data_IF_537377469134
#
_entry.id   IF_537377469134
#
_cell.length_a   1.000
_cell.length_b   1.000
_cell.length_c   1.000
_cell.angle_alpha   90.00
_cell.angle_beta   90.00
_cell.angle_gamma   90.00
#
_symmetry.space_group_name_H-M   'P 1'
#
loop_
_entity.id
_entity.type
_entity.pdbx_description
1 polymer ?
#
# COMPACT_ATOMS: atom_id res chain seq x y z
N UNK A 1 -5.12 11.18 8.45
CA UNK A 1 -5.24 9.72 8.08
C UNK A 1 -5.87 9.18 7.04
N UNK A 2 -4.93 7.97 6.53
CA UNK A 2 -5.29 8.00 5.07
C UNK A 2 -6.46 7.71 4.40
N UNK A 3 -7.08 8.41 3.20
CA UNK A 3 -8.27 8.07 2.84
C UNK A 3 -8.27 7.21 1.32
N UNK A 4 -9.43 7.03 1.42
CA UNK A 4 -9.42 5.91 -0.55
C UNK A 4 -8.80 6.43 -1.35
N UNK A 5 -8.57 7.97 -1.74
CA UNK A 5 -7.49 8.53 -2.99
C UNK A 5 -5.67 7.98 -2.03
N UNK A 6 -5.90 7.82 -0.99
CA UNK A 6 -3.93 7.77 -0.81
C UNK A 6 -4.03 6.00 -0.79
N UNK A 7 -5.08 5.38 -0.53
CA UNK A 7 -4.88 3.88 -0.55
C UNK A 7 -4.97 3.68 -1.86
N UNK A 8 -5.62 4.27 -3.17
CA UNK A 8 -5.55 3.82 -4.57
C UNK A 8 -4.43 4.20 -4.99
N UNK A 9 -3.59 5.30 -4.53
CA UNK A 9 -2.61 5.65 -5.24
C UNK A 9 -1.11 4.84 -4.63
N UNK A 10 -1.62 4.18 -2.93
CA UNK A 10 -0.94 3.18 -2.74
C UNK A 10 -0.58 1.82 -3.54
N UNK A 11 -2.03 1.39 -4.05
CA UNK A 11 -2.17 0.57 -4.64
C UNK A 11 -1.60 0.40 -6.32
N UNK A 12 -1.90 1.30 -6.59
CA UNK A 12 -1.49 1.96 -7.83
C UNK A 12 0.27 1.91 -7.88
N UNK A 13 0.84 2.60 -7.30
CA UNK A 13 1.90 2.23 -6.98
C UNK A 13 2.73 1.00 -7.00
N UNK A 14 2.57 -0.03 -5.91
CA UNK A 14 2.63 -1.11 -6.01
C UNK A 14 2.16 -1.99 -7.34
N UNK A 15 1.24 -2.14 -8.03
CA UNK A 15 0.87 -2.74 -8.93
C UNK A 15 1.77 -2.50 -10.38
N UNK A 16 2.21 -1.05 -10.68
CA UNK A 16 3.10 -0.16 -11.63
C UNK A 16 4.46 -1.13 -11.18
N UNK A 17 4.44 -1.57 -10.20
CA UNK A 17 6.24 -2.11 -10.15
C UNK A 17 6.16 -3.71 -9.91
N UNK A 18 4.72 -4.23 -10.63
CA UNK A 18 4.31 -5.83 -10.92
C UNK A 18 4.21 -6.11 -9.66
N UNK A 19 3.69 -6.02 -8.71
CA UNK A 19 3.28 -6.60 -7.16
C UNK A 19 1.77 -6.93 -7.66
N UNK A 20 1.57 -8.12 -7.17
CA UNK A 20 0.07 -8.35 -7.37
C UNK A 20 -0.57 -8.22 -5.64
N UNK A 21 -2.14 -8.38 -6.11
CA UNK A 21 -2.55 -8.02 -4.71
C UNK A 21 -3.21 -9.17 -4.11
N UNK A 22 -3.06 -9.97 -2.68
CA UNK A 22 -3.25 -11.22 -1.94
C UNK A 22 -4.52 -10.80 -1.16
N UNK A 23 -5.47 -12.29 -1.60
CA UNK A 23 -6.48 -11.94 -0.27
C UNK A 23 -6.39 -13.05 1.33
N UNK A 24 -6.35 -12.56 2.44
CA UNK A 24 -6.17 -13.65 3.70
C UNK A 24 -5.94 -15.40 3.15
N UNK A 25 -6.73 -15.48 2.14
CA UNK A 25 -7.14 -17.13 1.67
C UNK A 25 -5.89 -17.27 0.71
N UNK A 26 -5.25 -16.59 0.59
CA UNK A 26 -3.63 -16.87 -0.70
C UNK A 26 -4.13 -16.79 -2.07
N UNK A 27 -5.50 -16.13 -2.39
CA UNK A 27 -5.95 -15.88 -3.81
C UNK A 27 -5.19 -14.78 -4.25
N UNK A 28 -4.43 -15.29 -6.04
CA UNK A 28 -3.64 -13.78 -5.83
C UNK A 28 -4.51 -13.06 -6.81
N UNK A 29 -4.51 -12.46 -7.03
CA UNK A 29 -5.51 -10.90 -8.11
C UNK A 29 -4.36 -10.15 -8.90
N UNK A 30 -4.08 -9.93 -10.12
CA UNK A 30 -3.11 -9.66 -11.13
C UNK A 30 -4.02 -8.48 -11.81
N UNK A 31 -2.98 -7.83 -11.90
CA UNK A 31 -3.80 -6.26 -13.39
C UNK A 31 -2.40 -6.59 -14.12
N UNK A 32 -2.54 -6.83 -15.27
CA UNK A 32 -1.64 -6.80 -16.11
C UNK A 32 -1.33 -5.43 -17.34
N UNK A 33 -2.27 -4.37 -17.26
CA UNK A 33 -2.33 -3.26 -18.04
C UNK A 33 -1.86 -2.35 -17.34
N UNK A 34 -1.90 -1.00 -18.16
CA UNK A 34 -0.82 -0.19 -17.84
C UNK A 34 -1.36 0.70 -16.57
N UNK A 35 -0.91 0.85 -15.00
CA UNK A 35 -1.92 1.67 -14.27
C UNK A 35 -2.08 3.21 -14.43
N UNK A 36 -0.97 3.64 -15.29
CA UNK A 36 -1.17 5.24 -15.51
C UNK A 36 -1.42 5.33 -16.96
N UNK A 37 -1.96 6.31 -17.59
CA UNK A 37 -2.19 6.76 -19.43
C UNK A 37 -1.12 7.54 -19.10
N UNK A 38 -0.31 7.95 -20.75
CA UNK A 38 0.14 8.73 -21.22
C UNK A 38 0.01 10.52 -20.33
N UNK A 39 -0.56 10.73 -19.59
CA UNK A 39 -0.35 11.47 -19.39
C UNK A 39 0.07 12.02 -17.43
N UNK A 40 -0.17 10.36 -17.28
CA UNK A 40 0.25 10.19 -15.69
C UNK A 40 -0.88 10.21 -14.99
N UNK A 41 -2.17 9.93 -15.59
CA UNK A 41 -3.37 9.75 -14.79
C UNK A 41 -3.69 8.28 -14.29
N UNK A 42 -4.34 7.70 -13.55
CA UNK A 42 -4.91 6.77 -13.97
C UNK A 42 -5.58 6.56 -14.62
N UNK A 43 -5.26 4.88 -15.35
CA UNK A 43 -6.11 4.48 -16.86
C UNK A 43 -7.19 4.08 -16.32
N UNK A 44 -8.13 4.37 -17.07
CA UNK A 44 -9.41 3.92 -17.14
C UNK A 44 -9.20 2.40 -16.87
N UNK A 45 -8.74 1.49 -17.23
CA UNK A 45 -8.43 0.30 -17.00
C UNK A 45 -8.29 -0.13 -15.60
N UNK A 46 -7.51 0.82 -15.10
CA UNK A 46 -7.21 0.54 -13.69
C UNK A 46 -8.45 1.22 -12.56
N UNK A 47 -9.34 2.59 -13.10
CA UNK A 47 -10.16 2.66 -12.57
C UNK A 47 -11.50 1.37 -12.68
N UNK A 48 -11.52 1.12 -13.54
CA UNK A 48 -12.43 0.06 -13.59
C UNK A 48 -12.12 -1.63 -12.98
N UNK A 49 -10.73 -1.53 -12.55
CA UNK A 49 -9.99 -2.88 -11.90
C UNK A 49 -10.17 -2.25 -10.22
N UNK A 50 -9.98 -1.06 -9.97
CA UNK A 50 -10.36 -0.64 -8.55
C UNK A 50 -11.80 -0.76 -8.52
N UNK A 51 -12.93 0.04 -9.09
CA UNK A 51 -13.74 -0.27 -9.22
C UNK A 51 -14.74 -1.90 -8.88
N UNK A 52 -14.21 -2.70 -9.84
CA UNK A 52 -14.63 -4.19 -9.57
C UNK A 52 -14.18 -4.95 -8.28
N UNK A 53 -13.10 -4.45 -7.46
CA UNK A 53 -12.76 -5.20 -6.05
C UNK A 53 -13.76 -4.28 -5.12
N UNK A 54 -13.87 -3.14 -5.12
CA UNK A 54 -14.51 -2.63 -4.44
C UNK A 54 -16.07 -3.34 -4.46
N UNK A 55 -17.13 -3.53 -5.40
CA UNK A 55 -18.11 -4.19 -5.72
C UNK A 55 -18.19 -5.89 -5.27
N UNK A 56 -17.18 -6.18 -5.10
CA UNK A 56 -16.40 -7.66 -4.77
C UNK A 56 -16.82 -8.00 -3.20
N UNK A 57 -16.62 -6.82 -2.50
CA UNK A 57 -16.89 -7.11 -0.81
C UNK A 57 -15.66 -7.50 -0.03
N UNK A 58 -14.54 -7.79 -1.02
CA UNK A 58 -13.38 -8.43 -0.27
C UNK A 58 -12.47 -7.12 -0.69
N UNK A 59 -12.56 -6.14 -0.63
CA UNK A 59 -11.18 -5.46 -1.28
C UNK A 59 -10.62 -4.79 0.09
N UNK A 60 -11.14 -5.10 1.42
CA UNK A 60 -10.93 -4.51 2.61
C UNK A 60 -10.30 -5.44 3.11
N UNK A 61 -10.02 -6.88 2.57
CA UNK A 61 -9.33 -7.60 2.74
C UNK A 61 -8.29 -8.14 2.04
N UNK A 62 -8.14 -7.24 0.97
CA UNK A 62 -6.76 -7.45 0.54
C UNK A 62 -5.67 -6.70 0.97
N UNK A 63 -4.47 -7.12 0.61
CA UNK A 63 -2.95 -6.57 0.66
C UNK A 63 -2.26 -6.64 -0.06
N UNK A 64 -0.92 -5.83 -0.38
CA UNK A 64 -0.43 -5.79 -1.55
C UNK A 64 0.55 -7.29 -1.48
N UNK A 65 0.95 -7.77 -2.36
CA UNK A 65 2.16 -8.98 -2.09
C UNK A 65 3.40 -8.59 -1.55
N UNK A 66 3.63 -9.63 -0.09
CA UNK A 66 4.60 -9.04 0.21
C UNK A 66 4.49 -8.10 1.59
N UNK A 67 3.63 -7.49 1.49
CA UNK A 67 2.92 -6.57 2.70
C UNK A 67 2.40 -7.20 4.02
N UNK A 68 1.90 -6.51 5.13
CA UNK A 68 1.71 -7.11 6.17
C UNK A 68 0.22 -6.70 6.58
N UNK A 69 -0.01 -5.16 5.34
CA UNK A 69 -1.27 -4.85 5.85
C UNK A 69 -2.28 -4.88 5.49
N UNK A 70 -3.69 -5.19 6.01
CA UNK A 70 -4.68 -5.08 4.93
C UNK A 70 -5.54 -3.76 4.46
N UNK A 71 -5.95 -3.65 2.88
CA UNK A 71 -6.31 -2.43 3.09
C UNK A 71 -7.57 -2.03 4.28
N UNK A 72 -8.28 -2.66 5.05
CA UNK A 72 -9.20 -2.21 5.91
C UNK A 72 -7.74 -1.41 6.93
N UNK A 73 -7.23 -1.94 7.50
CA UNK A 73 -6.28 -1.29 8.08
C UNK A 73 -5.69 0.15 8.01
N UNK A 74 -5.70 -0.04 6.30
CA UNK A 74 -4.95 0.96 6.48
C UNK A 74 -5.90 2.53 6.07
N UNK A 75 -6.92 2.18 5.91
CA UNK A 75 -7.95 3.15 5.46
C UNK A 75 -8.87 3.85 7.13
N UNK A 76 -8.56 2.86 7.74
CA UNK A 76 -9.82 2.82 9.66
C UNK A 76 -8.86 3.71 10.31
N UNK A 77 -8.11 5.01 9.65
CA UNK A 77 -7.71 5.83 10.73
C UNK A 77 -6.39 5.37 11.64
N UNK A 78 -5.99 4.46 12.15
CA UNK A 78 -4.88 3.73 12.15
C UNK A 78 -3.48 4.24 12.00
N UNK A 79 -3.35 4.24 10.33
CA UNK A 79 -2.11 4.80 9.54
C UNK A 79 -2.63 6.14 8.40
N UNK A 80 -1.37 6.85 8.63
CA UNK A 80 -1.20 7.47 7.22
C UNK A 80 -0.30 7.19 6.77
N UNK A 81 -0.33 6.76 5.20
CA UNK A 81 0.47 6.47 4.08
C UNK A 81 0.87 7.63 3.20
N UNK A 82 2.51 7.60 4.15
CA UNK A 82 3.83 8.78 3.79
C UNK A 82 4.78 7.95 2.88
N UNK A 83 5.51 8.62 2.64
CA UNK A 83 6.35 7.79 1.48
C UNK A 83 8.15 8.38 2.63
N UNK A 84 8.86 6.75 2.84
CA UNK A 84 9.93 6.73 2.91
C UNK A 84 11.34 7.59 2.68
N UNK A 85 11.74 8.31 3.50
CA UNK A 85 12.43 9.18 3.11
C UNK A 85 14.15 8.62 2.25
N UNK A 86 13.97 7.23 2.43
CA UNK A 86 15.50 6.52 1.64
C UNK A 86 14.79 5.73 0.83
N UNK A 87 14.02 5.06 0.58
CA UNK A 87 13.66 4.10 -0.90
C UNK A 87 12.49 4.94 -1.72
N UNK A 88 11.58 5.71 -0.85
CA UNK A 88 10.65 6.95 -1.71
C UNK A 88 9.35 5.54 -1.80
N UNK A 89 9.17 4.71 -1.59
CA UNK A 89 8.26 3.83 -1.33
C UNK A 89 7.10 4.44 -0.27
N UNK A 90 5.76 4.51 -1.07
CA UNK A 90 4.63 4.70 0.18
C UNK A 90 4.71 3.60 1.43
N UNK A 91 4.67 4.02 2.17
CA UNK A 91 4.69 2.50 3.65
C UNK A 91 3.84 3.53 4.67
N UNK A 92 3.22 2.95 5.47
CA UNK A 92 1.73 2.32 6.24
C UNK A 92 2.65 3.31 7.70
N UNK A 93 2.35 4.15 8.18
CA UNK A 93 2.76 4.94 9.33
C UNK A 93 1.45 5.27 10.25
N UNK A 94 1.86 4.94 11.66
CA UNK A 94 1.11 4.47 12.41
C UNK A 94 0.32 6.34 12.89
N UNK A 95 -0.86 6.72 13.21
CA UNK A 95 -1.12 8.17 13.79
C UNK A 95 -0.87 8.48 14.78
N UNK A 96 -1.16 7.15 15.91
CA UNK A 96 -0.74 7.53 17.45
C UNK A 96 0.13 6.22 17.88
N UNK A 97 1.37 6.80 18.77
CA UNK A 97 1.80 6.19 19.84
C UNK A 97 3.42 5.62 19.12
N UNK A 98 3.88 6.03 17.98
CA UNK A 98 5.00 5.21 17.90
C UNK A 98 5.97 6.34 18.12
N UNK A 99 7.29 5.63 18.81
CA UNK A 99 8.07 6.05 19.98
C UNK A 99 9.73 5.51 18.75
N UNK A 100 9.47 6.25 17.20
CA UNK A 100 10.46 6.31 16.36
C UNK A 100 9.85 6.10 15.22
N UNK A 101 10.84 6.55 14.02
CA UNK A 101 10.41 6.68 12.67
C UNK A 101 9.67 5.36 12.73
N UNK A 102 8.83 5.20 11.50
CA UNK A 102 8.28 3.93 10.86
C UNK A 102 9.38 3.14 10.36
N UNK A 103 10.05 2.24 10.87
CA UNK A 103 10.91 1.36 9.74
C UNK A 103 10.40 0.55 8.79
N UNK A 104 10.71 1.58 7.74
CA UNK A 104 10.80 1.20 6.37
C UNK A 104 11.24 -0.43 6.32
N UNK A 105 9.81 -1.53 6.19
CA UNK A 105 10.08 -2.81 5.82
C UNK A 105 10.51 -3.20 4.77
N UNK A 106 10.93 -2.29 3.63
CA UNK A 106 11.28 -1.94 2.18
C UNK A 106 12.67 -1.60 2.52
N UNK A 107 13.52 -1.08 3.31
CA UNK A 107 14.65 -0.57 3.37
C UNK A 107 15.86 -1.61 3.99
N UNK A 108 16.35 -2.15 3.35
CA UNK A 108 17.34 -3.32 3.68
C UNK A 108 18.29 -3.29 5.10
N UNK A 109 18.15 -1.91 6.13
CA UNK A 109 18.68 -1.83 7.03
C UNK A 109 17.91 -0.98 7.82
N UNK A 110 17.27 -1.03 8.50
CA UNK A 110 17.30 -0.56 10.52
C UNK A 110 17.70 -1.16 11.05
N UNK A 111 18.62 -1.52 11.02
CA UNK A 111 19.45 -2.19 12.59
C UNK A 111 18.98 -0.93 13.88
N UNK A 112 18.15 -1.06 14.39
CA UNK A 112 17.39 -0.18 15.38
C UNK A 112 18.69 0.24 16.47
N UNK A 113 18.92 1.53 16.24
CA UNK A 113 20.07 2.12 17.01
C UNK A 113 20.02 1.77 18.77
N UNK A 114 21.24 0.76 18.95
CA UNK A 114 21.07 -0.29 20.28
C UNK A 114 21.34 1.31 21.03
N UNK A 115 20.22 1.89 21.82
CA UNK A 115 20.49 2.30 23.28
C UNK A 115 22.51 1.91 23.92
N UNK A 116 23.35 3.25 23.45
CA UNK A 116 24.54 2.84 24.06
C UNK A 116 24.31 3.18 25.72
N UNK A 117 23.98 2.21 26.88
CA UNK A 117 23.87 2.37 28.07
C UNK A 117 25.28 2.99 28.74
#
# INVERSE_FOLDING_TARGET
MANFYDLKHYIAHYINKGRCLVSEKGKIITFSERVYDRRGNYSEPFNHFIDRLLESGEFFHLFVEGDHYAFADLIHAEYDLEYCVQCREPIPVPVAGALGPPACYLCPDIVPAQKTS
#
